data_IF_037514028004
#
_entry.id   IF_037514028004
#
_cell.length_a   1.000
_cell.length_b   1.000
_cell.length_c   1.000
_cell.angle_alpha   90.00
_cell.angle_beta   90.00
_cell.angle_gamma   90.00
#
_symmetry.space_group_name_H-M   'P 1'
#
loop_
_entity.id
_entity.type
_entity.pdbx_description
1 polymer ?
#
# COMPACT_ATOMS: atom_id res chain seq x y z
N UNK A 1 12.61 16.99 -10.59
CA UNK A 1 11.15 17.98 -10.36
C UNK A 1 10.17 17.12 -9.52
N UNK A 2 8.88 17.72 -9.22
CA UNK A 2 8.13 17.32 -8.49
C UNK A 2 7.40 16.24 -9.34
N UNK A 3 7.40 16.63 -10.65
CA UNK A 3 6.95 15.42 -11.58
C UNK A 3 7.32 14.23 -11.72
N UNK A 4 8.75 14.32 -12.01
CA UNK A 4 9.63 13.14 -12.42
C UNK A 4 9.22 12.03 -10.89
N UNK A 5 9.34 12.63 -10.00
CA UNK A 5 9.23 12.13 -8.26
C UNK A 5 7.29 11.39 -8.34
N UNK A 6 6.47 11.96 -8.65
CA UNK A 6 5.26 11.63 -9.12
C UNK A 6 5.16 10.43 -9.85
N UNK A 7 5.95 10.24 -11.15
CA UNK A 7 6.29 9.39 -12.16
C UNK A 7 6.85 8.02 -11.42
N UNK A 8 7.50 8.35 -10.54
CA UNK A 8 8.14 7.39 -9.65
C UNK A 8 7.25 6.01 -8.96
N UNK A 9 6.55 7.15 -7.92
CA UNK A 9 5.33 6.51 -7.58
C UNK A 9 4.44 5.86 -8.40
N UNK A 10 3.75 6.31 -9.19
CA UNK A 10 3.08 5.81 -10.51
C UNK A 10 3.87 4.34 -10.92
N UNK A 11 4.87 4.62 -11.40
CA UNK A 11 5.65 3.82 -11.93
C UNK A 11 5.75 1.84 -10.60
N UNK A 12 6.02 2.38 -9.64
CA UNK A 12 5.73 1.57 -8.73
C UNK A 12 4.80 0.82 -8.41
N UNK A 13 3.64 1.17 -8.03
CA UNK A 13 2.09 0.80 -8.48
C UNK A 13 2.01 -0.01 -9.34
N UNK A 14 1.94 0.47 -10.75
CA UNK A 14 1.86 -0.03 -11.75
C UNK A 14 2.53 -1.80 -12.17
N UNK A 15 4.07 -1.74 -11.21
CA UNK A 15 4.79 -2.39 -11.15
C UNK A 15 4.07 -3.66 -9.74
N UNK A 16 3.89 -3.30 -8.86
CA UNK A 16 3.21 -3.90 -7.72
C UNK A 16 1.99 -4.95 -8.59
N UNK A 17 1.18 -3.91 -9.19
CA UNK A 17 0.16 -4.88 -10.10
C UNK A 17 0.48 -5.79 -11.22
N UNK A 18 1.45 -5.22 -11.59
CA UNK A 18 2.39 -6.51 -12.81
C UNK A 18 2.79 -7.99 -11.78
N UNK A 19 3.33 -7.56 -10.90
CA UNK A 19 3.80 -8.77 -9.79
C UNK A 19 2.59 -9.63 -9.44
N UNK A 20 1.46 -8.80 -9.05
CA UNK A 20 -0.01 -9.68 -8.76
C UNK A 20 -0.25 -10.51 -10.00
N UNK A 21 -0.47 -9.85 -11.13
CA UNK A 21 -0.85 -10.71 -12.28
C UNK A 21 -0.17 -11.78 -12.51
N UNK A 22 1.35 -11.45 -12.39
CA UNK A 22 2.17 -12.76 -12.48
C UNK A 22 1.73 -13.73 -11.50
N UNK A 23 1.75 -14.26 -10.43
CA UNK A 23 1.48 -14.56 -9.68
C UNK A 23 0.31 -15.03 -9.61
N UNK A 24 -0.63 -14.47 -9.98
CA UNK A 24 -2.32 -15.20 -10.39
C UNK A 24 -1.66 -16.45 -11.71
N UNK A 25 -0.87 -16.00 -12.07
CA UNK A 25 -0.61 -17.19 -13.70
C UNK A 25 0.24 -18.34 -13.17
N UNK A 26 0.95 -18.21 -12.08
CA UNK A 26 1.66 -19.40 -11.30
C UNK A 26 0.50 -20.27 -10.74
N UNK A 27 -0.36 -19.35 -9.61
CA UNK A 27 -0.90 -19.66 -8.90
C UNK A 27 -2.23 -20.99 -10.13
N UNK A 28 -2.47 -20.55 -11.31
CA UNK A 28 -3.03 -21.16 -12.08
C UNK A 28 -2.05 -22.33 -12.73
N UNK A 29 -0.81 -22.20 -13.04
CA UNK A 29 -0.39 -23.26 -13.54
C UNK A 29 0.57 -24.15 -12.57
N UNK A 30 0.69 -23.74 -11.24
CA UNK A 30 1.30 -24.84 -10.11
C UNK A 30 0.03 -25.24 -8.99
N UNK A 31 -1.04 -24.82 -9.56
CA UNK A 31 -2.37 -25.14 -8.70
C UNK A 31 -2.10 -24.98 -7.13
N UNK A 32 -1.63 -23.65 -7.29
CA UNK A 32 -1.32 -23.21 -5.82
C UNK A 32 -1.73 -21.85 -5.12
N UNK A 33 -2.38 -21.15 -4.23
CA UNK A 33 -2.88 -19.97 -3.53
C UNK A 33 -2.06 -18.98 -3.03
N UNK A 34 -0.65 -19.09 -4.02
CA UNK A 34 0.12 -18.02 -3.11
C UNK A 34 -0.18 -16.60 -3.07
N UNK A 35 0.11 -15.58 -2.02
CA UNK A 35 -0.72 -14.14 -1.90
C UNK A 35 0.25 -13.35 -1.42
N UNK A 36 0.49 -12.37 -2.77
CA UNK A 36 1.02 -11.70 -2.67
C UNK A 36 0.36 -10.41 -2.00
N UNK A 37 1.73 -9.44 -0.87
CA UNK A 37 0.85 -8.39 -0.14
C UNK A 37 1.89 -7.29 -0.54
N UNK A 38 1.81 -6.25 -0.81
CA UNK A 38 2.70 -4.94 -0.98
C UNK A 38 2.12 -4.06 -0.44
N UNK A 39 2.83 -3.38 0.39
CA UNK A 39 2.89 -2.30 0.90
C UNK A 39 3.95 -0.86 -0.18
N UNK A 40 3.59 0.16 0.51
CA UNK A 40 3.90 1.35 -0.74
C UNK A 40 3.86 2.93 0.41
N UNK A 41 5.02 3.09 -0.03
CA UNK A 41 5.28 4.64 0.81
C UNK A 41 6.39 5.45 0.03
N UNK A 42 6.05 6.90 0.01
CA UNK A 42 7.01 7.59 -0.31
C UNK A 42 7.84 8.70 0.52
N UNK A 43 9.29 8.70 0.41
CA UNK A 43 9.70 10.33 0.90
C UNK A 43 11.21 9.85 0.93
N UNK A 44 11.83 10.73 2.16
CA UNK A 44 13.48 11.13 2.03
C UNK A 44 13.68 9.44 2.27
N UNK A 45 14.68 9.36 1.89
CA UNK A 45 15.77 7.65 2.50
C UNK A 45 17.09 8.16 2.33
N UNK A 46 17.72 7.30 2.90
CA UNK A 46 19.20 7.04 2.85
C UNK A 46 19.45 5.83 1.75
N UNK A 47 20.51 5.95 0.94
CA UNK A 47 20.58 4.63 0.43
C UNK A 47 22.28 4.55 0.38
N UNK A 48 22.88 3.76 -0.02
CA UNK A 48 24.60 3.40 0.15
C UNK A 48 24.99 1.93 0.32
N UNK A 49 25.93 1.42 0.29
CA UNK A 49 26.79 0.07 0.54
C UNK A 49 27.05 -0.47 1.73
N UNK A 50 26.49 -1.01 2.54
CA UNK A 50 26.86 -1.97 3.51
C UNK A 50 27.78 -3.02 3.20
N UNK A 51 28.66 -3.14 4.24
CA UNK A 51 29.52 -4.06 4.75
C UNK A 51 30.82 -4.11 3.78
N UNK A 52 31.62 -4.33 4.92
CA UNK A 52 33.28 -4.23 4.50
C UNK A 52 34.00 -5.12 3.31
N UNK A 53 33.42 -6.38 3.47
CA UNK A 53 34.24 -7.97 3.13
C UNK A 53 32.92 -8.29 1.70
N UNK A 54 31.88 -7.95 1.73
CA UNK A 54 30.63 -8.20 1.29
C UNK A 54 29.97 -7.24 0.46
N UNK A 55 30.32 -6.58 -0.11
CA UNK A 55 29.70 -4.38 0.02
C UNK A 55 28.14 -5.17 -0.61
N UNK A 56 27.01 -4.44 0.27
CA UNK A 56 25.48 -5.01 -0.36
C UNK A 56 24.98 -3.35 -0.76
N UNK A 57 24.04 -2.74 -2.01
CA UNK A 57 23.49 -1.80 -1.91
C UNK A 57 22.38 -1.95 -1.17
N UNK A 58 22.29 -1.40 0.07
CA UNK A 58 20.84 -1.02 0.92
C UNK A 58 20.12 0.34 0.85
N UNK A 59 18.55 0.15 1.21
CA UNK A 59 18.00 1.72 1.85
C UNK A 59 17.68 1.49 3.13
N UNK A 60 17.94 2.51 3.71
CA UNK A 60 17.19 2.73 4.98
C UNK A 60 16.09 3.87 5.23
N UNK A 61 16.06 4.06 6.80
CA UNK A 61 15.26 4.97 7.08
C UNK A 61 13.80 5.00 7.16
N UNK A 62 13.07 5.97 7.69
CA UNK A 62 12.00 5.89 8.43
C UNK A 62 10.85 5.59 6.89
N UNK A 63 10.77 6.27 5.76
CA UNK A 63 10.33 5.68 4.58
C UNK A 63 9.90 4.33 4.65
N UNK A 64 11.16 3.46 4.31
CA UNK A 64 11.43 2.13 4.41
C UNK A 64 10.50 1.38 5.47
N UNK A 65 10.80 1.99 6.85
CA UNK A 65 10.05 1.68 8.20
C UNK A 65 8.52 1.61 7.63
N UNK A 66 8.14 2.89 7.40
CA UNK A 66 6.50 3.18 7.21
C UNK A 66 6.09 1.65 5.91
N UNK A 67 6.40 2.20 4.95
CA UNK A 67 6.56 0.92 3.74
C UNK A 67 6.76 -0.10 4.27
N UNK A 68 7.61 -0.92 5.15
CA UNK A 68 7.28 -2.39 5.80
C UNK A 68 5.94 -2.54 6.29
N UNK A 69 5.31 -1.59 6.93
CA UNK A 69 4.00 -1.50 7.87
C UNK A 69 3.29 -1.79 6.74
N UNK A 70 3.04 -1.14 5.93
CA UNK A 70 1.58 -0.66 4.77
C UNK A 70 2.00 -1.85 4.33
N UNK A 71 3.13 -3.05 4.11
CA UNK A 71 2.52 -4.52 3.50
C UNK A 71 1.54 -5.11 4.04
N UNK A 72 0.95 -4.88 5.29
CA UNK A 72 -0.56 -5.07 5.93
C UNK A 72 -1.72 -4.84 5.47
N UNK A 73 -1.54 -3.20 4.66
CA UNK A 73 -2.46 -2.36 5.20
C UNK A 73 -2.55 -1.28 3.48
N UNK A 74 -1.95 -1.08 2.40
CA UNK A 74 -1.79 -0.34 1.64
C UNK A 74 -0.82 0.54 1.77
N UNK A 75 -1.02 1.50 1.60
CA UNK A 75 -0.38 3.10 1.27
C UNK A 75 -0.98 3.87 2.52
N UNK A 76 0.07 5.03 2.94
CA UNK A 76 -0.37 5.89 3.32
C UNK A 76 -1.37 7.27 2.55
N UNK A 77 -1.69 8.05 3.64
CA UNK A 77 -2.80 8.98 3.23
C UNK A 77 -1.49 10.19 1.76
N UNK A 78 -0.20 10.48 2.11
CA UNK A 78 0.28 11.08 1.24
C UNK A 78 0.90 10.23 0.37
N UNK A 79 0.63 8.75 0.03
CA UNK A 79 1.14 8.12 -1.10
C UNK A 79 -0.49 7.70 -2.30
N UNK A 80 -1.33 7.76 -1.43
CA UNK A 80 -2.45 7.79 -1.87
C UNK A 80 -2.78 8.92 -2.71
N UNK A 81 -2.52 10.13 -1.86
CA UNK A 81 -3.24 11.58 -2.76
C UNK A 81 -2.41 11.29 -4.09
N UNK A 82 -1.17 11.17 -4.24
CA UNK A 82 -0.52 11.34 -5.74
C UNK A 82 -0.91 10.18 -6.55
N UNK A 83 -1.31 8.74 -5.97
CA UNK A 83 -1.97 7.58 -6.91
C UNK A 83 -3.50 7.79 -7.53
N UNK A 84 -3.75 8.47 -6.55
CA UNK A 84 -5.65 8.96 -6.59
C UNK A 84 -5.38 10.46 -7.86
N UNK A 85 -4.79 11.22 -7.61
CA UNK A 85 -4.68 12.34 -8.83
C UNK A 85 -4.29 11.76 -9.80
N UNK A 86 -3.49 10.17 -10.21
CA UNK A 86 -3.04 9.78 -11.22
C UNK A 86 -4.14 8.84 -11.47
N UNK A 87 -4.92 8.93 -11.30
CA UNK A 87 -6.45 7.91 -11.53
C UNK A 87 -6.70 6.56 -10.81
N UNK A 88 -6.21 6.29 -9.68
CA UNK A 88 -5.70 4.92 -9.20
C UNK A 88 -6.94 5.44 -8.11
N UNK A 89 -8.16 4.58 -8.17
CA UNK A 89 -9.13 4.14 -7.13
C UNK A 89 -8.41 3.84 -5.60
N UNK A 90 -8.33 4.54 -4.41
CA UNK A 90 -8.10 4.32 -3.16
C UNK A 90 -9.47 4.12 -2.30
N UNK A 91 -9.05 2.87 -1.54
CA UNK A 91 -10.24 2.61 -0.36
C UNK A 91 -9.72 2.99 1.19
N UNK A 92 -10.12 3.75 1.70
CA UNK A 92 -10.09 3.82 3.20
C UNK A 92 -10.30 2.52 3.60
N UNK A 93 -9.00 2.12 4.57
CA UNK A 93 -9.05 0.99 5.53
C UNK A 93 -8.94 1.63 7.16
N UNK A 94 -8.87 2.73 7.40
CA UNK A 94 -8.65 3.71 8.21
C UNK A 94 -7.21 3.45 9.44
N UNK A 95 -7.65 3.97 10.36
CA UNK A 95 -6.14 4.14 10.95
C UNK A 95 -4.84 3.35 11.77
N UNK A 96 -3.66 3.17 11.10
CA UNK A 96 -2.84 2.14 12.07
C UNK A 96 -2.23 3.02 12.90
N UNK A 97 -1.68 2.33 13.93
CA UNK A 97 -0.62 2.95 14.51
C UNK A 97 0.50 1.95 14.70
N UNK A 98 1.72 3.14 13.74
CA UNK A 98 3.20 3.26 13.69
C UNK A 98 4.00 3.54 14.52
N UNK A 99 4.57 3.03 15.40
CA UNK A 99 5.71 3.25 15.74
C UNK A 99 6.37 4.55 15.99
N UNK A 100 6.51 5.34 16.26
CA UNK A 100 7.63 6.81 15.93
C UNK A 100 6.41 7.77 15.56
N UNK A 101 5.45 7.31 14.66
CA UNK A 101 4.34 7.87 13.83
C UNK A 101 3.09 8.36 14.41
N UNK A 102 2.60 7.55 15.30
CA UNK A 102 1.35 7.73 15.96
C UNK A 102 0.19 7.02 14.93
N UNK A 103 -1.32 7.11 14.68
CA UNK A 103 -1.79 6.91 14.27
C UNK A 103 -1.92 7.42 12.55
N UNK A 104 -1.84 6.36 11.75
CA UNK A 104 -1.68 7.14 10.22
C UNK A 104 -2.42 7.02 9.60
N UNK A 105 -3.86 7.05 8.84
CA UNK A 105 -4.60 6.66 8.18
C UNK A 105 -4.68 6.45 6.54
N UNK A 106 -4.74 4.72 6.43
CA UNK A 106 -4.33 3.60 5.31
C UNK A 106 -4.89 3.59 4.34
N UNK A 107 -5.14 3.10 3.38
CA UNK A 107 -5.49 3.20 2.05
C UNK A 107 -5.44 1.88 1.23
N UNK A 108 -6.29 1.12 0.66
CA UNK A 108 -6.01 0.08 -0.67
C UNK A 108 -6.43 0.54 -1.59
N UNK A 109 -4.82 0.30 -2.78
CA UNK A 109 -4.97 0.87 -4.02
C UNK A 109 -5.40 -0.14 -4.75
N UNK A 110 -6.63 0.35 -5.77
CA UNK A 110 -7.03 -0.40 -7.07
C UNK A 110 -6.20 -0.07 -8.01
N UNK A 111 -6.49 -1.31 -9.30
CA UNK A 111 -5.95 -0.92 -10.59
C UNK A 111 -7.08 0.23 -11.00
N UNK A 112 -6.20 0.52 -12.36
CA UNK A 112 -7.25 1.76 -13.14
C UNK A 112 -8.50 0.83 -14.02
N UNK A 113 -10.06 1.73 -13.44
CA UNK A 113 -10.80 0.97 -13.94
C UNK A 113 -11.68 0.25 -13.27
N UNK A 114 -11.02 -0.16 -12.16
CA UNK A 114 -11.51 -0.61 -10.94
C UNK A 114 -12.66 -0.12 -10.28
N UNK A 115 -14.39 -0.70 -10.70
CA UNK A 115 -15.22 0.27 -10.23
C UNK A 115 -15.55 0.42 -8.36
N UNK A 116 -15.50 1.24 -7.75
CA UNK A 116 -15.65 1.15 -6.40
C UNK A 116 -16.90 0.67 -6.13
N UNK A 117 -17.27 -0.60 -5.18
CA UNK A 117 -18.20 -0.67 -4.49
C UNK A 117 -19.38 0.66 -4.56
N UNK A 118 -20.64 0.53 -4.91
CA UNK A 118 -21.06 2.23 -4.91
C UNK A 118 -21.92 1.41 -2.88
N UNK A 119 -21.34 2.59 -2.36
CA UNK A 119 -21.94 2.24 -1.12
C UNK A 119 -23.32 1.34 -0.56
N UNK A 120 -23.69 0.70 -0.12
CA UNK A 120 -24.78 -0.02 0.19
C UNK A 120 -25.37 0.72 1.35
N UNK A 121 -26.44 1.37 0.71
CA UNK A 121 -27.58 2.13 2.22
C UNK A 121 -27.88 1.65 3.12
N UNK A 122 -28.07 2.02 3.86
CA UNK A 122 -28.83 1.54 5.30
C UNK A 122 -28.09 0.25 6.08
N UNK A 123 -27.80 0.11 7.34
CA UNK A 123 -28.23 -0.41 8.26
C UNK A 123 -27.94 0.09 9.24
N UNK A 124 -29.33 0.54 9.63
CA UNK A 124 -29.31 1.44 11.18
C UNK A 124 -28.81 0.61 12.59
N UNK A 125 -27.99 0.39 12.69
CA UNK A 125 -27.51 -0.05 14.20
C UNK A 125 -28.33 0.82 15.74
N UNK A 126 -29.84 -0.03 15.39
CA UNK A 126 -30.10 0.03 17.05
C UNK A 126 -29.77 -0.82 17.50
N UNK A 127 -28.98 0.09 18.26
CA UNK A 127 -28.39 -0.21 19.93
C UNK A 127 -29.12 -0.91 20.45
N UNK A 128 -29.33 -2.29 21.13
CA UNK A 128 -29.96 -2.51 22.15
C UNK A 128 -29.40 -2.78 23.15
N UNK A 129 -29.65 -1.57 24.16
CA UNK A 129 -29.08 -1.61 25.49
C UNK A 129 -29.45 -2.39 26.02
N UNK A 130 -28.78 -3.21 26.53
CA UNK A 130 -28.55 -4.47 27.99
C UNK A 130 -30.32 -4.68 28.65
N UNK A 131 -30.67 -6.36 28.23
CA UNK A 131 -31.20 -6.83 29.26
C UNK A 131 -30.55 -7.27 30.45
N UNK A 132 -31.34 -6.82 31.83
CA UNK A 132 -30.24 -7.81 33.29
C UNK A 132 -29.84 -8.81 33.11
#
# INVERSE_FOLDING_TARGET
>A
TRERYNQNIVALAEFAFAMIAVLEGINRDCFNDFKLRVGMCNGPLVAGIVGAKKPQYDIWGNTVNVASRMDSTGVPEETQKVLFENGYPCECRGPIYVKGKGNMTTYLVRPRGYMMPTSTSHVSSKFNASNK
#
